data_IF_025203665176
#
_entry.id   IF_025203665176
#
_cell.length_a   1.000
_cell.length_b   1.000
_cell.length_c   1.000
_cell.angle_alpha   90.00
_cell.angle_beta   90.00
_cell.angle_gamma   90.00
#
_symmetry.space_group_name_H-M   'P 1'
#
loop_
_entity.id
_entity.type
_entity.pdbx_description
1 polymer ?
#
# COMPACT_ATOMS: atom_id res chain seq x y z
N UNK A 1 -32.00 28.68 43.50
CA UNK A 1 -31.96 28.15 41.73
C UNK A 1 -30.65 28.77 42.39
N UNK A 2 -29.18 27.31 41.73
CA UNK A 2 -28.00 27.54 42.00
C UNK A 2 -27.28 26.16 41.26
N UNK A 3 -27.73 26.32 39.74
CA UNK A 3 -27.08 24.68 38.74
C UNK A 3 -25.76 25.27 38.59
N UNK A 4 -24.78 24.54 39.31
CA UNK A 4 -23.04 24.54 39.19
C UNK A 4 -22.85 24.19 37.56
N UNK A 5 -23.13 24.30 36.57
CA UNK A 5 -22.77 23.99 35.38
C UNK A 5 -21.10 23.88 34.68
N UNK A 6 -20.68 21.83 35.43
CA UNK A 6 -19.51 21.58 35.23
C UNK A 6 -19.42 21.63 33.18
N UNK A 7 -18.57 22.34 32.96
CA UNK A 7 -18.03 21.95 31.36
C UNK A 7 -16.73 20.65 31.61
N UNK A 8 -17.17 19.85 31.22
CA UNK A 8 -15.99 18.35 30.80
C UNK A 8 -15.99 18.87 29.32
N UNK A 9 -14.14 19.43 29.43
CA UNK A 9 -13.53 19.27 27.92
C UNK A 9 -12.89 18.14 27.64
N UNK A 10 -13.57 17.27 26.88
CA UNK A 10 -12.59 16.25 26.27
C UNK A 10 -11.77 16.65 25.03
N UNK A 11 -10.46 16.09 25.36
CA UNK A 11 -9.29 16.71 24.13
C UNK A 11 -9.62 15.56 23.44
N UNK A 12 -9.75 15.54 22.37
CA UNK A 12 -9.97 14.48 21.03
C UNK A 12 -8.61 14.59 20.45
N UNK A 13 -7.86 13.41 21.27
CA UNK A 13 -6.49 12.82 20.70
C UNK A 13 -6.71 12.16 18.99
N UNK A 14 -6.02 13.23 17.95
CA UNK A 14 -6.33 13.24 16.71
C UNK A 14 -5.22 11.77 16.57
N UNK A 15 -5.30 10.32 16.64
CA UNK A 15 -4.62 9.38 15.95
C UNK A 15 -3.73 9.86 14.68
N UNK A 16 -2.81 10.44 14.53
CA UNK A 16 -2.07 10.86 13.24
C UNK A 16 -1.56 9.51 12.69
N UNK A 17 -2.42 9.36 11.47
CA UNK A 17 -2.37 8.03 10.77
C UNK A 17 -1.15 8.52 9.78
N UNK A 18 -0.29 7.47 10.26
CA UNK A 18 1.00 7.86 9.19
C UNK A 18 1.25 6.33 8.26
N UNK A 19 0.55 6.57 7.27
CA UNK A 19 0.58 6.55 6.07
C UNK A 19 2.42 5.51 5.87
N UNK A 20 2.51 4.47 6.24
CA UNK A 20 3.75 4.09 6.15
C UNK A 20 3.52 3.19 4.61
N UNK A 21 4.57 3.44 3.60
CA UNK A 21 4.98 2.81 2.68
C UNK A 21 4.80 1.26 3.18
N UNK A 22 4.48 0.63 1.85
CA UNK A 22 4.05 -0.66 1.77
C UNK A 22 5.26 -1.50 1.63
N UNK A 23 5.63 -2.74 2.42
CA UNK A 23 7.10 -2.92 2.55
C UNK A 23 6.80 -4.18 1.27
N UNK A 24 8.30 -4.56 0.66
CA UNK A 24 8.01 -5.51 0.18
C UNK A 24 8.47 -6.64 0.51
N UNK A 25 7.79 -7.83 0.35
CA UNK A 25 7.94 -8.89 1.20
C UNK A 25 7.97 -10.15 0.53
N UNK A 26 8.88 -11.24 1.04
CA UNK A 26 8.94 -12.53 0.29
C UNK A 26 7.74 -13.31 0.32
N UNK A 27 7.90 -14.45 -0.26
CA UNK A 27 6.41 -15.84 -0.19
C UNK A 27 6.08 -16.32 1.38
N UNK A 28 7.60 -16.65 1.68
CA UNK A 28 7.35 -16.93 2.90
C UNK A 28 6.62 -16.10 3.99
N UNK A 29 6.63 -14.84 4.21
CA UNK A 29 6.51 -13.63 5.25
C UNK A 29 4.96 -13.63 4.86
N UNK A 30 5.18 -13.39 3.05
CA UNK A 30 3.63 -13.04 2.78
C UNK A 30 2.61 -14.33 3.05
N UNK A 31 2.87 -15.46 3.65
CA UNK A 31 2.07 -17.10 4.34
C UNK A 31 1.78 -16.73 5.29
N UNK A 32 2.35 -15.90 5.99
CA UNK A 32 1.94 -15.28 7.12
C UNK A 32 0.74 -14.41 7.28
N UNK A 33 0.77 -13.73 6.10
CA UNK A 33 -0.03 -12.85 6.38
C UNK A 33 -1.60 -12.89 5.58
N UNK A 34 -2.63 -12.24 5.55
CA UNK A 34 -3.86 -11.88 4.65
C UNK A 34 -3.78 -10.88 3.57
N UNK A 35 -3.66 -12.11 2.75
CA UNK A 35 -4.06 -11.25 1.17
C UNK A 35 -4.93 -10.52 1.20
N UNK A 36 -4.78 -9.11 1.03
CA UNK A 36 -6.12 -8.71 0.25
C UNK A 36 -6.67 -7.64 -0.86
N UNK A 37 -5.45 -8.67 -1.82
CA UNK A 37 -5.63 -8.33 -3.31
C UNK A 37 -4.31 -8.55 -4.62
N UNK A 38 -4.74 -8.17 -5.18
CA UNK A 38 -3.57 -8.14 -6.57
C UNK A 38 -3.43 -6.22 -7.02
N UNK A 39 -2.77 -5.71 -7.27
CA UNK A 39 -2.41 -4.52 -7.81
C UNK A 39 -1.24 -4.48 -9.04
N UNK A 40 -2.19 -4.07 -10.35
CA UNK A 40 -1.36 -4.15 -11.06
C UNK A 40 -0.75 -2.68 -11.71
N UNK A 41 0.66 -2.50 -12.37
CA UNK A 41 0.83 -1.29 -13.60
C UNK A 41 0.85 -2.00 -14.92
N UNK A 42 0.62 -0.72 -15.69
CA UNK A 42 1.24 -1.10 -17.12
C UNK A 42 1.02 -0.05 -17.47
N UNK A 43 1.93 -0.15 -18.24
CA UNK A 43 2.12 1.40 -19.80
C UNK A 43 3.30 1.99 -19.12
N UNK A 44 4.35 1.58 -18.13
CA UNK A 44 5.55 1.92 -17.30
C UNK A 44 6.17 2.72 -18.09
N UNK A 45 6.67 3.44 -19.07
CA UNK A 45 7.71 3.90 -19.45
C UNK A 45 8.81 3.93 -18.24
N UNK A 46 10.50 3.52 -19.01
CA UNK A 46 11.44 3.42 -17.47
C UNK A 46 11.90 2.26 -17.75
N UNK A 47 12.42 1.56 -16.13
CA UNK A 47 12.83 0.78 -15.70
C UNK A 47 11.78 -0.11 -14.89
N UNK A 48 12.56 -1.15 -14.33
CA UNK A 48 11.86 -2.44 -13.31
C UNK A 48 11.79 -1.37 -12.16
N UNK A 49 12.67 -0.91 -11.72
CA UNK A 49 12.22 0.22 -10.57
C UNK A 49 10.83 1.19 -10.69
N UNK A 50 10.75 1.78 -11.68
CA UNK A 50 9.77 2.85 -12.09
C UNK A 50 8.46 1.72 -11.66
N UNK A 51 8.55 0.30 -12.21
CA UNK A 51 7.08 -0.32 -11.87
C UNK A 51 7.31 -0.77 -10.68
N UNK A 52 8.32 -1.34 -9.59
CA UNK A 52 8.36 -1.60 -8.54
C UNK A 52 7.62 0.10 -7.74
N UNK A 53 8.16 1.01 -7.89
CA UNK A 53 7.80 2.61 -7.02
C UNK A 53 6.33 2.53 -7.67
N UNK A 54 5.78 2.10 -8.55
CA UNK A 54 4.35 2.60 -9.03
C UNK A 54 3.70 1.19 -8.32
N UNK A 55 4.04 0.09 -8.20
CA UNK A 55 3.28 -0.95 -7.88
C UNK A 55 3.37 -0.73 -5.97
N UNK A 56 4.82 -0.03 -5.59
CA UNK A 56 4.27 0.06 -3.68
C UNK A 56 3.34 1.36 -3.69
N UNK A 57 3.53 2.39 -4.51
CA UNK A 57 2.82 3.38 -4.20
C UNK A 57 0.65 3.08 -4.49
N UNK A 58 0.99 1.84 -5.43
CA UNK A 58 -0.61 1.21 -5.11
C UNK A 58 -1.12 0.81 -4.55
N UNK A 59 -0.02 0.03 -3.81
CA UNK A 59 0.18 -1.03 -2.47
C UNK A 59 -0.55 0.35 -1.37
N UNK A 60 0.29 1.07 -1.22
CA UNK A 60 -0.18 2.15 -0.13
C UNK A 60 -1.31 2.80 -0.21
N UNK A 61 -1.93 3.04 -1.47
CA UNK A 61 -3.01 3.65 -1.54
C UNK A 61 -4.56 2.73 -1.82
N UNK A 62 -3.92 1.46 -2.16
CA UNK A 62 -5.08 -0.06 -1.25
C UNK A 62 -5.46 0.24 0.35
N UNK A 63 -4.14 0.76 1.05
CA UNK A 63 -4.04 0.56 2.04
C UNK A 63 -3.34 -1.00 3.01
N UNK A 64 -3.07 -1.42 2.28
CA UNK A 64 -1.69 -2.30 2.20
C UNK A 64 -0.50 -1.83 3.39
N UNK A 65 -0.61 -3.00 3.52
CA UNK A 65 0.80 -2.67 5.08
C UNK A 65 2.05 -3.45 3.95
N UNK A 66 1.85 -4.42 3.02
CA UNK A 66 3.02 -5.26 2.48
C UNK A 66 2.57 -5.72 1.28
N UNK A 67 3.66 -5.77 0.02
CA UNK A 67 3.44 -6.33 -1.28
C UNK A 67 4.27 -7.41 -1.56
N UNK A 68 4.13 -8.21 -2.31
CA UNK A 68 5.00 -8.82 -2.74
C UNK A 68 5.07 -8.78 -4.78
N UNK A 69 6.15 -8.62 -5.46
CA UNK A 69 5.92 -8.83 -6.56
C UNK A 69 5.86 -10.35 -7.41
N UNK A 70 4.81 -10.58 -8.06
CA UNK A 70 4.09 -11.41 -8.92
C UNK A 70 4.55 -11.63 -10.40
N UNK A 71 5.04 -10.98 -10.84
CA UNK A 71 5.74 -10.56 -11.93
C UNK A 71 5.34 -9.20 -12.63
N UNK A 72 6.67 -8.88 -12.88
CA UNK A 72 7.68 -7.56 -13.94
C UNK A 72 8.18 -7.32 -14.85
N UNK A 73 8.03 -7.08 -16.00
CA UNK A 73 8.22 -7.43 -17.36
C UNK A 73 7.81 -6.74 -18.12
N UNK A 74 8.42 -6.58 -19.60
CA UNK A 74 8.33 -6.37 -20.98
C UNK A 74 7.37 -6.74 -21.87
N UNK A 75 6.21 -6.65 -22.50
CA UNK A 75 5.74 -7.26 -23.51
C UNK A 75 6.54 -7.70 -24.84
N UNK A 76 6.50 -8.72 -25.06
CA UNK A 76 7.22 -9.64 -26.24
C UNK A 76 7.88 -8.55 -27.02
N UNK A 77 6.72 -7.19 -27.79
CA UNK A 77 7.15 -5.46 -28.14
C UNK A 77 8.29 -5.18 -27.52
N UNK A 78 8.69 -5.10 -26.07
CA UNK A 78 9.28 -4.28 -25.56
C UNK A 78 8.94 -3.24 -25.44
N UNK A 79 7.80 -2.40 -25.73
CA UNK A 79 6.96 -1.25 -25.71
C UNK A 79 6.76 -0.48 -24.48
N UNK A 80 6.23 -0.86 -23.37
CA UNK A 80 6.35 -0.51 -22.11
C UNK A 80 6.60 -1.92 -20.79
N UNK A 81 7.01 -1.40 -19.77
CA UNK A 81 6.71 -2.17 -18.39
C UNK A 81 5.33 -2.17 -17.91
N UNK A 82 5.47 -3.56 -17.80
CA UNK A 82 3.73 -4.27 -16.68
C UNK A 82 4.44 -4.79 -15.54
N UNK A 83 3.94 -4.53 -14.44
CA UNK A 83 3.96 -5.39 -13.46
C UNK A 83 2.39 -5.81 -12.32
N UNK A 84 3.10 -6.82 -11.54
CA UNK A 84 1.95 -7.38 -11.02
C UNK A 84 2.35 -7.76 -9.13
N UNK A 85 1.69 -6.95 -8.60
CA UNK A 85 2.14 -7.15 -6.74
C UNK A 85 1.06 -7.73 -6.27
N UNK A 86 0.55 -8.73 -5.26
CA UNK A 86 0.12 -9.30 -4.44
C UNK A 86 0.04 -8.34 -3.27
N UNK A 87 -0.73 -7.82 -2.70
CA UNK A 87 -1.02 -7.25 -1.28
C UNK A 87 -1.42 -7.42 -0.60
N UNK A 88 -0.80 -7.57 0.64
CA UNK A 88 -1.22 -7.27 2.42
C UNK A 88 -1.39 -6.60 2.99
N UNK A 89 -1.79 -6.88 4.47
CA UNK A 89 -2.34 -6.21 5.96
C UNK A 89 -1.38 -7.05 6.28
#
# INVERSE_FOLDING_TARGET
MKSTTLLALVFFSTLSLSVQAAQQIDQEQAAQRQSVGVVSVSNQSGSLDDVVRALDSKATKAGASYFRIVSAGTPADSSHWRGSAEIYR
#
